data_IF_022674002292
#
_entry.id   IF_022674002292
#
_cell.length_a   1.000
_cell.length_b   1.000
_cell.length_c   1.000
_cell.angle_alpha   90.00
_cell.angle_beta   90.00
_cell.angle_gamma   90.00
#
_symmetry.space_group_name_H-M   'P 1'
#
loop_
_entity.id
_entity.type
_entity.pdbx_description
1 polymer ?
#
# COMPACT_ATOMS: atom_id res chain seq x y z
N UNK A 1 -9.65 -10.39 -25.15
CA UNK A 1 -9.60 -11.38 -24.65
C UNK A 1 -8.66 -10.85 -23.45
N UNK A 2 -8.72 -10.39 -22.46
CA UNK A 2 -7.59 -10.34 -21.40
C UNK A 2 -7.16 -11.72 -20.71
N UNK A 3 -5.92 -12.27 -20.70
CA UNK A 3 -5.79 -13.44 -19.67
C UNK A 3 -5.86 -13.17 -18.19
N UNK A 4 -5.88 -13.99 -17.55
CA UNK A 4 -6.42 -13.54 -15.88
C UNK A 4 -5.35 -13.63 -15.46
N UNK A 5 -4.01 -14.17 -16.02
CA UNK A 5 -2.27 -13.49 -15.34
C UNK A 5 -2.11 -11.95 -15.91
N UNK A 6 -2.74 -11.34 -16.80
CA UNK A 6 -2.78 -10.49 -16.99
C UNK A 6 -3.49 -9.13 -15.88
N UNK A 7 -4.20 -9.54 -15.56
CA UNK A 7 -5.13 -9.31 -14.56
C UNK A 7 -4.86 -8.77 -13.44
N UNK A 8 -4.01 -10.04 -12.69
CA UNK A 8 -3.25 -9.81 -11.61
C UNK A 8 -2.06 -9.49 -11.34
N UNK A 9 -1.38 -8.68 -12.97
CA UNK A 9 -0.21 -8.03 -12.82
C UNK A 9 0.38 -6.93 -13.20
N UNK A 10 -0.82 -6.25 -13.72
CA UNK A 10 -1.63 -4.85 -13.82
C UNK A 10 -0.33 -3.94 -12.96
N UNK A 11 -0.28 -2.58 -13.45
CA UNK A 11 -0.14 -1.46 -12.34
C UNK A 11 -1.40 -1.16 -11.52
N UNK A 12 -2.48 -1.47 -11.94
CA UNK A 12 -3.80 -1.11 -10.58
C UNK A 12 -3.74 -1.88 -9.94
N UNK A 13 -3.92 -3.65 -10.25
CA UNK A 13 -3.76 -4.13 -8.79
C UNK A 13 -3.15 -4.50 -8.00
N UNK A 14 -1.23 -3.75 -8.52
CA UNK A 14 0.09 -3.15 -7.61
C UNK A 14 -0.38 -2.41 -6.76
N UNK A 15 -0.97 -1.32 -7.32
CA UNK A 15 -1.39 0.08 -6.57
C UNK A 15 -2.26 -0.52 -5.66
N UNK A 16 -3.36 -0.85 -5.68
CA UNK A 16 -4.72 -1.57 -4.55
C UNK A 16 -3.56 -1.86 -3.87
N UNK A 17 -3.09 -2.96 -4.22
CA UNK A 17 -2.17 -4.40 -2.87
C UNK A 17 -1.47 -3.46 -1.68
N UNK A 18 -0.88 -2.38 -2.63
CA UNK A 18 0.30 -1.35 -1.96
C UNK A 18 -0.28 -0.58 -0.99
N UNK A 19 -1.39 0.02 -1.71
CA UNK A 19 -1.59 1.14 -0.86
C UNK A 19 -3.11 0.33 0.38
N UNK A 20 -3.05 -0.92 0.29
CA UNK A 20 -3.76 -1.71 1.72
C UNK A 20 -2.57 -2.22 2.24
N UNK A 21 -2.10 -2.70 1.64
CA UNK A 21 -0.28 -3.22 2.50
C UNK A 21 0.30 -2.44 3.30
N UNK A 22 0.29 -0.32 3.10
CA UNK A 22 0.63 0.54 3.81
C UNK A 22 -0.06 0.85 4.54
N UNK A 23 -1.19 0.32 4.79
CA UNK A 23 -2.25 0.97 5.84
C UNK A 23 -2.67 0.33 7.16
N UNK A 24 -1.79 -1.06 6.73
CA UNK A 24 -1.99 -1.91 7.81
C UNK A 24 -0.53 -1.98 8.15
N UNK A 25 0.42 -1.56 7.52
CA UNK A 25 2.02 -1.59 8.11
C UNK A 25 1.77 -0.02 8.75
N UNK A 26 1.00 0.89 8.77
CA UNK A 26 0.99 2.27 9.38
C UNK A 26 0.34 1.97 10.63
N UNK A 27 -0.91 0.99 10.89
CA UNK A 27 -1.08 0.83 11.78
C UNK A 27 -0.82 -0.20 13.13
N UNK A 28 0.53 -1.01 12.37
CA UNK A 28 1.46 -1.48 13.46
C UNK A 28 2.26 -0.42 13.73
N UNK A 29 2.94 0.13 13.07
CA UNK A 29 4.09 1.28 13.12
C UNK A 29 3.87 1.92 14.49
N UNK A 30 2.48 2.55 14.10
CA UNK A 30 1.26 3.47 15.37
C UNK A 30 1.20 2.35 16.58
N UNK A 31 1.32 1.16 16.81
CA UNK A 31 1.15 0.59 17.79
C UNK A 31 2.46 0.20 19.18
N UNK A 32 3.53 0.20 18.26
CA UNK A 32 4.88 -0.27 18.38
C UNK A 32 5.93 0.94 18.94
N UNK A 33 5.37 2.12 18.39
CA UNK A 33 6.02 3.85 18.41
C UNK A 33 6.57 3.52 19.64
N UNK A 34 5.65 3.70 20.78
CA UNK A 34 5.89 3.68 21.91
C UNK A 34 7.33 2.86 23.01
N UNK A 35 7.52 2.08 22.40
CA UNK A 35 8.74 1.05 23.31
C UNK A 35 9.88 1.21 22.87
N UNK A 36 10.11 2.25 21.43
CA UNK A 36 11.83 2.93 21.23
C UNK A 36 11.89 3.62 20.31
N UNK A 37 12.88 4.35 20.60
CA UNK A 37 13.57 5.73 19.48
C UNK A 37 14.05 5.17 18.40
N UNK A 38 13.99 4.41 17.85
CA UNK A 38 14.64 3.62 16.80
C UNK A 38 12.96 3.66 15.82
N UNK A 39 12.53 3.88 16.29
CA UNK A 39 11.02 2.58 15.63
C UNK A 39 10.47 4.44 15.44
N UNK A 40 10.36 5.02 16.43
CA UNK A 40 10.12 6.72 15.47
C UNK A 40 10.78 7.19 13.76
N UNK A 41 12.39 6.54 14.14
CA UNK A 41 12.88 6.87 12.81
C UNK A 41 12.39 6.10 11.56
N UNK A 42 12.33 4.75 11.96
CA UNK A 42 11.51 4.32 10.82
C UNK A 42 10.25 4.50 10.69
N UNK A 43 9.14 4.92 11.38
CA UNK A 43 7.81 5.68 11.35
C UNK A 43 8.15 6.97 10.37
N UNK A 44 8.96 7.60 10.67
CA UNK A 44 8.99 9.06 9.90
C UNK A 44 9.21 8.71 8.70
N UNK A 45 10.28 8.08 8.43
CA UNK A 45 10.45 7.55 7.26
C UNK A 45 9.44 6.30 6.17
N UNK A 46 8.85 5.91 6.92
CA UNK A 46 7.56 5.38 6.32
C UNK A 46 6.95 6.01 5.70
N UNK A 47 6.25 7.25 6.68
CA UNK A 47 5.05 8.21 6.49
C UNK A 47 5.70 8.93 5.55
N UNK A 48 7.10 9.40 5.47
CA UNK A 48 7.48 10.19 4.10
C UNK A 48 7.53 9.35 2.83
N UNK A 49 8.04 8.24 2.49
CA UNK A 49 8.08 7.13 1.55
C UNK A 49 6.52 6.83 1.17
N UNK A 50 5.63 6.97 2.10
CA UNK A 50 4.24 6.53 1.63
C UNK A 50 3.27 7.54 1.16
N UNK A 51 3.79 9.04 1.96
CA UNK A 51 2.95 10.15 1.19
C UNK A 51 4.06 10.52 -0.31
N UNK A 52 4.98 10.43 -0.50
CA UNK A 52 5.69 10.15 -2.14
C UNK A 52 4.47 9.31 -2.88
N UNK A 53 4.77 7.97 -2.59
CA UNK A 53 4.13 7.29 -3.00
C UNK A 53 2.56 7.18 -3.61
N UNK A 54 1.98 7.85 -3.01
CA UNK A 54 0.91 8.16 -2.89
C UNK A 54 0.46 9.54 -3.43
N UNK A 55 0.97 10.84 -3.79
CA UNK A 55 1.53 11.17 -4.59
C UNK A 55 1.51 11.29 -6.07
N UNK A 56 2.75 10.02 -6.27
CA UNK A 56 3.08 9.24 -7.45
C UNK A 56 1.57 8.61 -8.08
N UNK A 57 1.22 7.85 -7.18
CA UNK A 57 -0.30 7.34 -7.29
C UNK A 57 -1.71 8.26 -7.83
N UNK A 58 -1.52 9.30 -7.25
CA UNK A 58 -2.09 10.30 -7.98
C UNK A 58 -2.03 10.87 -8.75
N UNK A 59 -0.83 11.16 -9.40
CA UNK A 59 -0.31 11.59 -10.67
C UNK A 59 -0.38 10.87 -11.81
N UNK A 60 0.02 9.31 -11.42
CA UNK A 60 -0.58 8.60 -12.38
C UNK A 60 -1.84 8.13 -12.50
N UNK A 61 -2.93 8.12 -11.86
CA UNK A 61 -4.37 8.05 -12.31
C UNK A 61 -4.85 9.60 -12.94
N UNK A 62 -3.94 11.22 -13.24
CA UNK A 62 -4.42 11.68 -13.35
C UNK A 62 -4.32 11.79 -15.38
N UNK A 63 -2.70 11.19 -14.97
CA UNK A 63 -1.73 11.04 -16.68
C UNK A 63 -3.02 10.16 -17.49
N UNK A 64 -3.52 8.47 -16.64
CA UNK A 64 -5.03 7.90 -16.93
C UNK A 64 -6.09 8.76 -17.09
N UNK A 65 -6.14 9.87 -17.47
CA UNK A 65 -7.25 11.05 -17.39
C UNK A 65 -8.62 10.71 -16.33
N UNK A 66 -8.08 10.12 -15.14
CA UNK A 66 -8.65 10.50 -13.77
C UNK A 66 -8.62 11.77 -13.63
N UNK A 67 -10.00 12.33 -13.17
CA UNK A 67 -10.37 13.44 -12.62
C UNK A 67 -9.59 13.77 -11.33
N UNK A 68 -9.18 15.03 -10.84
CA UNK A 68 -7.87 15.09 -10.06
C UNK A 68 -8.51 14.48 -8.91
N UNK A 69 -9.52 15.13 -8.57
CA UNK A 69 -10.20 15.01 -7.16
C UNK A 69 -10.95 13.58 -7.03
N UNK A 70 -11.05 12.75 -7.74
CA UNK A 70 -11.20 11.03 -8.04
C UNK A 70 -9.94 10.46 -7.78
N UNK A 71 -8.90 10.76 -8.14
CA UNK A 71 -8.07 10.35 -7.85
C UNK A 71 -7.03 10.64 -6.64
N UNK A 72 -7.24 11.18 -6.08
CA UNK A 72 -7.19 11.55 -4.67
C UNK A 72 -8.27 10.62 -4.11
N UNK A 73 -9.29 10.66 -4.05
CA UNK A 73 -10.27 9.65 -3.53
C UNK A 73 -9.94 8.54 -3.28
N UNK A 74 -9.39 8.23 -4.55
CA UNK A 74 -8.99 6.34 -5.04
C UNK A 74 -7.84 6.44 -4.40
N UNK A 75 -6.88 7.36 -3.73
CA UNK A 75 -5.34 6.59 -3.09
C UNK A 75 -5.73 7.18 -1.53
N UNK A 76 -7.08 7.76 -1.53
CA UNK A 76 -7.59 7.62 -0.10
C UNK A 76 -8.24 6.24 0.39
N UNK A 77 -8.95 5.91 -0.66
CA UNK A 77 -9.74 4.55 -0.34
C UNK A 77 -9.56 3.73 -1.41
N UNK A 78 -8.53 2.76 -1.20
CA UNK A 78 -8.36 0.89 -1.72
C UNK A 78 -9.43 0.70 -1.91
N UNK A 79 -10.74 0.62 -1.78
CA UNK A 79 -11.71 0.20 -1.98
C UNK A 79 -12.90 1.08 -3.18
N UNK A 80 -12.49 2.39 -3.41
CA UNK A 80 -13.06 2.81 -4.44
C UNK A 80 -13.57 2.07 -5.38
N UNK A 81 -14.52 2.49 -5.64
CA UNK A 81 -15.36 1.67 -7.60
C UNK A 81 -14.03 2.12 -8.40
N UNK A 82 -14.05 3.44 -8.73
CA UNK A 82 -13.30 3.51 -10.19
C UNK A 82 -11.85 2.83 -9.80
N UNK A 83 -11.41 1.88 -8.81
CA UNK A 83 -10.37 0.93 -9.54
C UNK A 83 -10.71 -0.72 -9.83
N UNK A 84 -12.20 -0.90 -9.97
CA UNK A 84 -12.88 -1.90 -10.77
C UNK A 84 -13.18 -1.41 -11.97
N UNK A 85 -12.99 0.08 -12.98
CA UNK A 85 -13.02 0.13 -14.18
C UNK A 85 -12.62 -0.19 -15.14
N UNK A 86 -12.97 -1.27 -15.84
CA UNK A 86 -12.80 -1.62 -17.09
C UNK A 86 -11.49 -1.06 -17.66
N UNK A 87 -11.37 0.02 -18.35
CA UNK A 87 -10.68 0.66 -18.98
C UNK A 87 -9.63 1.54 -17.87
N UNK A 88 -9.27 1.41 -16.74
CA UNK A 88 -8.32 1.93 -15.88
C UNK A 88 -6.85 1.58 -16.61
N UNK A 89 -6.62 0.23 -16.21
CA UNK A 89 -5.77 -0.47 -16.43
C UNK A 89 -5.27 0.10 -18.10
N UNK A 90 -5.61 -0.23 -18.96
CA UNK A 90 -5.44 0.16 -20.61
C UNK A 90 -5.13 1.47 -20.52
N UNK A 91 -5.93 2.27 -19.74
CA UNK A 91 -5.56 4.15 -19.82
C UNK A 91 -4.22 3.98 -19.03
N UNK A 92 -4.07 3.47 -18.08
CA UNK A 92 -2.31 3.90 -17.38
C UNK A 92 -1.49 2.94 -17.82
N UNK A 93 -1.76 1.45 -19.49
CA UNK A 93 -0.74 1.46 -20.09
C UNK A 93 -0.90 2.32 -21.26
N UNK A 94 -2.14 2.74 -21.77
CA UNK A 94 -1.71 3.95 -23.24
C UNK A 94 -1.04 4.90 -22.21
N UNK A 95 -1.44 5.46 -21.22
CA UNK A 95 -0.20 6.74 -20.83
C UNK A 95 0.72 6.69 -20.14
N UNK A 96 1.30 5.36 -20.02
CA UNK A 96 2.69 5.23 -19.98
C UNK A 96 3.42 5.06 -21.17
N UNK A 97 2.94 4.17 -22.13
CA UNK A 97 3.21 3.58 -23.33
C UNK A 97 4.59 2.42 -22.89
N UNK A 98 5.80 3.01 -23.64
CA UNK A 98 6.90 2.89 -23.37
C UNK A 98 7.56 2.11 -21.97
N UNK A 99 6.82 2.83 -21.17
CA UNK A 99 7.77 2.95 -19.63
C UNK A 99 6.97 1.86 -18.52
N UNK A 100 5.52 1.48 -19.34
CA UNK A 100 4.56 0.24 -18.59
C UNK A 100 5.43 -0.49 -17.95
N UNK A 101 6.41 -0.80 -18.44
CA UNK A 101 6.61 -2.21 -17.64
C UNK A 101 7.81 -1.52 -16.80
N UNK A 102 8.19 -1.21 -16.72
CA UNK A 102 9.50 -0.34 -15.93
C UNK A 102 8.94 0.20 -14.40
N UNK A 103 7.31 1.23 -14.76
CA UNK A 103 6.94 1.51 -13.47
C UNK A 103 5.85 0.14 -13.29
N UNK A 104 5.54 -1.08 -13.68
CA UNK A 104 5.39 -2.02 -13.15
C UNK A 104 5.92 -2.81 -12.47
N UNK A 105 7.22 -2.89 -12.50
CA UNK A 105 8.51 -3.67 -11.83
C UNK A 105 8.51 -2.73 -10.55
N UNK A 106 8.67 -1.51 -10.87
CA UNK A 106 9.12 -0.15 -9.80
C UNK A 106 7.89 -0.97 -8.82
N UNK A 107 6.65 -0.06 -9.28
CA UNK A 107 5.25 -0.60 -8.16
C UNK A 107 5.06 -2.23 -7.68
N UNK A 108 5.90 -2.92 -8.46
CA UNK A 108 5.89 -4.16 -7.67
C UNK A 108 6.62 -4.34 -6.33
N UNK A 109 7.90 -4.01 -6.99
CA UNK A 109 9.33 -3.84 -5.90
C UNK A 109 8.91 -3.22 -4.53
N UNK A 110 7.99 -1.50 -4.77
CA UNK A 110 7.22 -0.94 -3.52
C UNK A 110 5.76 -2.17 -2.63
N UNK A 111 5.70 -2.45 -3.29
CA UNK A 111 4.38 -3.56 -2.89
C UNK A 111 5.22 -4.87 -1.65
N UNK A 112 6.14 -5.32 -2.99
CA UNK A 112 7.06 -6.46 -1.78
C UNK A 112 7.75 -5.79 -0.65
N UNK A 113 8.12 -4.60 -0.97
CA UNK A 113 8.79 -4.09 0.21
C UNK A 113 7.89 -3.68 1.46
N UNK A 114 6.28 -2.93 1.17
CA UNK A 114 5.66 -2.81 1.95
C UNK A 114 4.82 -3.86 2.65
N UNK A 115 4.77 -5.20 1.92
CA UNK A 115 4.28 -7.06 2.17
C UNK A 115 5.52 -7.15 3.45
N UNK A 116 6.61 -7.43 3.01
CA UNK A 116 7.70 -7.37 3.87
C UNK A 116 7.68 -6.94 5.18
N UNK A 117 7.56 -5.65 5.37
CA UNK A 117 7.39 -4.63 6.42
C UNK A 117 6.32 -4.85 8.00
N UNK A 118 5.57 -5.27 6.81
CA UNK A 118 4.17 -5.28 7.32
C UNK A 118 4.23 -6.84 8.49
N UNK A 119 5.27 -8.33 7.65
CA UNK A 119 5.03 -9.49 7.83
C UNK A 119 6.47 -9.49 9.16
N UNK A 120 7.31 -8.50 9.02
CA UNK A 120 8.55 -7.93 9.71
C UNK A 120 7.78 -7.52 11.53
N UNK A 121 6.57 -6.46 10.90
CA UNK A 121 6.13 -5.90 11.83
C UNK A 121 4.92 -6.83 12.54
N UNK A 122 4.13 -8.18 12.04
CA UNK A 122 3.42 -8.61 12.46
C UNK A 122 3.49 -9.64 13.77
N UNK A 123 5.19 -9.83 13.92
CA UNK A 123 5.84 -10.32 15.49
C UNK A 123 4.98 -9.31 16.78
N UNK A 124 5.34 -8.41 16.67
CA UNK A 124 4.34 -7.28 17.52
C UNK A 124 3.14 -7.47 17.70
N UNK A 125 2.08 -7.95 16.96
CA UNK A 125 0.96 -8.41 17.19
C UNK A 125 1.22 -9.17 17.91
N UNK A 126 1.84 -10.65 17.91
CA UNK A 126 1.60 -11.94 18.58
C UNK A 126 1.69 -11.61 20.05
N UNK A 127 3.06 -9.91 20.57
CA UNK A 127 3.39 -10.50 21.80
C UNK A 127 2.47 -9.19 22.51
N UNK A 128 1.41 -9.11 22.14
CA UNK A 128 0.60 -8.48 22.99
C UNK A 128 -0.44 -9.18 23.46
N UNK A 129 -0.61 -10.27 22.65
CA UNK A 129 -1.69 -11.29 23.50
C UNK A 129 -1.07 -12.09 24.90
N UNK A 130 0.15 -12.11 24.73
CA UNK A 130 1.16 -13.11 25.80
C UNK A 130 1.13 -11.84 27.65
N UNK A 131 0.86 -10.88 27.39
CA UNK A 131 0.68 -10.13 28.21
C UNK A 131 -0.65 -10.21 29.47
N UNK A 132 -1.32 -10.84 29.16
CA UNK A 132 -3.02 -10.31 28.80
C UNK A 132 -3.20 -11.45 29.99
N UNK A 133 -2.68 -12.76 29.63
CA UNK A 133 -3.18 -14.09 30.30
C UNK A 133 -2.14 -14.93 31.68
N UNK A 134 -1.70 -13.20 32.31
CA UNK A 134 -0.79 -13.47 33.14
C UNK A 134 -1.35 -13.02 34.69
N UNK A 135 -2.23 -11.96 34.40
CA UNK A 135 -2.98 -11.58 35.54
C UNK A 135 -4.22 -12.04 36.10
N UNK A 136 -4.74 -13.30 35.78
CA UNK A 136 -5.84 -14.17 36.19
C UNK A 136 -5.25 -15.20 36.72
N UNK A 137 -4.61 -15.15 37.89
CA UNK A 137 -4.47 -16.28 39.07
C UNK A 137 -3.35 -15.97 40.36
N UNK A 138 -4.38 -14.89 41.07
CA UNK A 138 -3.95 -15.13 42.46
C UNK A 138 -4.95 -14.58 43.08
N UNK A 139 -5.78 -15.21 43.39
CA UNK A 139 -6.95 -15.11 44.68
C UNK A 139 -7.63 -16.07 44.53
#
# INVERSE_FOLDING_TARGET
MADPISLGLGITPLVIAALKGAKHTKSKIRLVQHHKKELSRVRKRFTTQLSNFRDECQLLLQDARVLPDIAAQMVDDDSHDHWAGDDLECQIRDSLGRKYLEVQEVTKEIRDQITKMDEELSVFDRSAESSETSKVSVT
#
